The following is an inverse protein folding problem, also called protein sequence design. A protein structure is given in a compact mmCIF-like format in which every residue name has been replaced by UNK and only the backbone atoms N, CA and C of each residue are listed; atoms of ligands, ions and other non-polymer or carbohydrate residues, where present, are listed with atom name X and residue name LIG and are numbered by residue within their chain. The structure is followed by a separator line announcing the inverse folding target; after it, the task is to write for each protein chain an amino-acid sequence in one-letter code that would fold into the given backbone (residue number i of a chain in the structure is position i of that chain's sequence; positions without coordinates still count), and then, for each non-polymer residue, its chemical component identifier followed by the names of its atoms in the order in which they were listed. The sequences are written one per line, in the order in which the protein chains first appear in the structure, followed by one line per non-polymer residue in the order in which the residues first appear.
data_IF_101415006800
#
_entry.id   IF_101415006800
#
_cell.length_a   1.000
_cell.length_b   1.000
_cell.length_c   1.000
_cell.angle_alpha   90.00
_cell.angle_beta   90.00
_cell.angle_gamma   90.00
#
_symmetry.space_group_name_H-M   'P 1'
#
loop_
_entity.id
_entity.type
_entity.pdbx_description
1 polymer ?
#
# COMPACT_ATOMS: atom_id res chain seq x y z
N UNK A 1 21.19 9.61 -20.96
CA UNK A 1 20.46 9.39 -19.86
C UNK A 1 18.87 8.84 -20.39
N UNK A 2 18.34 7.93 -19.75
CA UNK A 2 17.22 7.39 -19.93
C UNK A 2 16.05 8.38 -20.00
N UNK A 3 15.19 8.04 -20.70
CA UNK A 3 13.61 9.30 -21.10
C UNK A 3 13.18 8.78 -19.93
N UNK A 4 12.44 10.30 -19.33
CA UNK A 4 12.16 9.83 -18.23
C UNK A 4 10.68 8.57 -18.96
N UNK A 5 10.33 8.92 -19.70
CA UNK A 5 8.66 7.94 -20.02
C UNK A 5 9.40 6.20 -20.01
N UNK A 6 10.55 5.82 -19.46
CA UNK A 6 10.85 4.67 -18.72
C UNK A 6 11.17 4.45 -17.29
N UNK A 7 11.34 5.78 -16.75
CA UNK A 7 11.71 5.54 -15.45
C UNK A 7 10.93 5.16 -14.33
N UNK A 8 9.77 5.70 -14.62
CA UNK A 8 8.85 5.21 -13.87
C UNK A 8 8.23 3.89 -13.94
N UNK A 9 8.27 2.78 -15.10
CA UNK A 9 8.42 1.70 -15.83
C UNK A 9 9.35 0.70 -14.98
N UNK A 10 10.54 1.52 -15.20
CA UNK A 10 11.68 0.38 -14.15
C UNK A 10 11.96 0.78 -13.11
N UNK A 11 11.22 1.53 -12.20
CA UNK A 11 10.64 1.48 -10.65
C UNK A 11 10.17 1.00 -10.30
N UNK A 12 8.79 1.28 -11.04
CA UNK A 12 7.69 0.39 -10.44
C UNK A 12 7.64 -1.12 -10.48
N UNK A 13 8.59 -1.40 -11.70
CA UNK A 13 9.21 -3.48 -11.61
C UNK A 13 10.54 -3.15 -10.75
N UNK A 14 11.05 -2.38 -10.36
CA UNK A 14 12.05 -2.53 -9.48
C UNK A 14 11.02 -3.10 -7.87
N UNK A 15 10.46 -2.74 -7.38
CA UNK A 15 9.44 -3.65 -6.54
C UNK A 15 9.43 -4.73 -6.47
N UNK A 16 9.46 -5.36 -7.51
CA UNK A 16 9.14 -6.81 -8.11
C UNK A 16 10.31 -7.80 -7.61
N UNK A 17 11.44 -7.03 -7.43
CA UNK A 17 12.82 -7.90 -7.28
C UNK A 17 12.87 -8.25 -5.67
N UNK A 18 12.37 -7.27 -4.64
CA UNK A 18 12.00 -7.76 -3.43
C UNK A 18 10.95 -8.71 -2.95
N UNK A 19 10.16 -8.43 -4.07
CA UNK A 19 8.91 -9.50 -4.02
C UNK A 19 9.73 -10.33 -4.22
N UNK A 20 9.83 -10.78 -5.78
CA UNK A 20 10.45 -11.87 -6.06
C UNK A 20 10.92 -12.86 -5.08
N UNK A 21 12.64 -11.86 -4.15
CA UNK A 21 12.96 -12.47 -3.49
C UNK A 21 12.44 -12.85 -1.95
N UNK A 22 11.10 -12.25 -1.47
CA UNK A 22 10.52 -12.55 -0.12
C UNK A 22 9.47 -13.98 -0.71
N UNK A 23 9.33 -13.82 -2.01
CA UNK A 23 8.54 -15.26 -2.60
C UNK A 23 9.10 -16.59 -2.66
N UNK A 24 10.43 -16.46 -3.18
CA UNK A 24 11.55 -17.37 -3.39
C UNK A 24 11.74 -17.82 -2.02
N UNK A 25 12.23 -17.27 -1.64
CA UNK A 25 12.84 -17.10 0.18
C UNK A 25 12.54 -17.62 1.38
N UNK A 26 10.70 -17.36 1.13
CA UNK A 26 9.92 -17.45 2.16
C UNK A 26 8.17 -18.15 1.45
N UNK A 27 8.65 -19.85 1.55
CA UNK A 27 7.70 -20.35 0.41
C UNK A 27 5.95 -20.24 1.13
N UNK A 28 6.39 -20.46 3.07
CA UNK A 28 4.71 -19.82 3.67
C UNK A 28 4.11 -18.96 3.00
N UNK A 29 4.81 -17.99 2.52
CA UNK A 29 3.66 -16.89 2.49
C UNK A 29 3.30 -16.48 0.90
N UNK A 30 4.02 -17.48 -0.02
CA UNK A 30 3.56 -17.53 -1.18
C UNK A 30 2.46 -17.04 -1.79
N UNK A 31 1.48 -17.93 -1.20
CA UNK A 31 -0.32 -17.96 -1.09
C UNK A 31 -0.87 -16.70 -0.90
N UNK A 32 -0.17 -16.21 -0.08
CA UNK A 32 -0.99 -14.97 0.78
C UNK A 32 -0.27 -13.69 0.07
N UNK A 33 1.17 -13.70 -0.09
CA UNK A 33 1.58 -12.57 -1.28
C UNK A 33 0.73 -12.67 -2.56
N UNK A 34 0.99 -13.70 -2.87
CA UNK A 34 -0.05 -13.86 -4.55
C UNK A 34 -1.05 -12.99 -4.37
N UNK A 35 -2.16 -13.99 -3.51
CA UNK A 35 -3.51 -13.30 -3.26
C UNK A 35 -3.96 -12.02 -2.66
N UNK A 36 -2.87 -10.82 -1.90
CA UNK A 36 -2.60 -9.48 -1.73
C UNK A 36 -2.28 -9.00 -2.53
N UNK A 37 -1.38 -9.52 -3.67
CA UNK A 37 -1.03 -8.83 -4.83
C UNK A 37 -2.46 -8.62 -6.39
N UNK A 38 -2.58 -9.34 -6.34
CA UNK A 38 -4.03 -9.70 -7.03
C UNK A 38 -5.31 -8.76 -7.22
N UNK A 39 -5.30 -8.73 -5.31
CA UNK A 39 -6.22 -7.92 -4.83
C UNK A 39 -5.68 -6.64 -4.61
N UNK A 40 -4.85 -6.21 -4.93
CA UNK A 40 -3.94 -4.78 -5.10
C UNK A 40 -4.05 -4.41 -6.70
N UNK A 41 -3.92 -4.75 -7.33
CA UNK A 41 -3.95 -4.45 -8.77
C UNK A 41 -5.08 -3.63 -9.53
N UNK A 42 -6.50 -4.06 -8.86
CA UNK A 42 -7.62 -3.13 -9.32
C UNK A 42 -7.18 -1.52 -8.61
N UNK A 43 -6.77 -1.55 -7.79
CA UNK A 43 -6.17 0.09 -7.25
C UNK A 43 -5.26 0.82 -8.26
N UNK A 44 -4.39 0.07 -9.35
CA UNK A 44 -3.68 1.07 -10.51
C UNK A 44 -5.18 1.40 -11.23
N UNK A 45 -5.73 1.04 -11.07
CA UNK A 45 -7.15 1.62 -11.75
C UNK A 45 -7.89 2.91 -11.19
N UNK A 46 -7.33 3.28 -10.28
CA UNK A 46 -7.45 4.88 -9.89
C UNK A 46 -7.20 5.42 -10.47
N UNK A 47 -6.05 5.49 -10.95
CA UNK A 47 -4.54 6.28 -11.90
C UNK A 47 -5.35 8.04 -12.47
N UNK A 48 -6.63 7.47 -12.59
CA UNK A 48 -7.24 9.00 -13.36
C UNK A 48 -7.90 9.87 -12.54
N UNK A 49 -7.59 9.23 -10.91
CA UNK A 49 -7.96 10.10 -9.64
C UNK A 49 -6.73 11.19 -9.44
N UNK A 50 -5.51 10.27 -9.48
CA UNK A 50 -4.51 11.20 -9.26
C UNK A 50 -3.77 11.85 -10.08
N UNK A 51 -3.92 11.50 -11.15
CA UNK A 51 -3.47 12.16 -12.51
C UNK A 51 -4.22 13.49 -12.78
N UNK A 52 -4.01 14.36 -13.55
CA UNK A 52 -2.27 15.00 -12.54
C UNK A 52 -2.50 15.57 -11.84
N UNK A 53 -3.71 15.55 -10.86
CA UNK A 53 -3.98 16.47 -10.11
C UNK A 53 -2.52 16.31 -8.63
N UNK A 54 -2.17 15.06 -8.19
CA UNK A 54 -1.47 14.60 -7.38
C UNK A 54 -0.11 14.68 -8.01
N UNK A 55 0.14 13.86 -9.00
CA UNK A 55 1.39 13.55 -9.66
C UNK A 55 0.57 13.43 -11.68
N UNK A 56 1.90 13.48 -12.45
CA UNK A 56 1.78 13.47 -13.82
C UNK A 56 3.22 12.36 -14.46
N UNK A 57 3.53 11.17 -14.27
CA UNK A 57 4.49 10.70 -14.46
C UNK A 57 4.17 10.50 -15.97
N UNK A 58 5.35 10.51 -17.58
CA UNK A 58 5.72 10.26 -18.48
C UNK A 58 5.20 8.50 -18.58
N UNK A 59 4.25 8.03 -18.94
CA UNK A 59 4.29 6.78 -18.84
C UNK A 59 4.64 6.01 -20.41
N UNK A 60 4.48 4.57 -19.89
CA UNK A 60 5.28 3.80 -21.42
C UNK A 60 4.29 3.97 -22.38
N UNK A 61 4.72 4.50 -23.83
CA UNK A 61 3.93 4.52 -24.57
C UNK A 61 2.57 5.80 -24.61
N UNK A 62 2.86 6.54 -23.71
CA UNK A 62 2.07 7.45 -22.99
C UNK A 62 1.00 6.82 -23.06
N UNK A 63 0.84 5.92 -22.42
CA UNK A 63 -0.47 5.07 -22.03
C UNK A 63 -1.15 5.90 -21.17
N UNK A 64 -0.75 6.20 -20.30
CA UNK A 64 -1.72 7.36 -19.43
C UNK A 64 -2.18 8.85 -19.95
N UNK A 65 -1.39 9.24 -20.36
CA UNK A 65 -1.72 10.28 -20.90
C UNK A 65 -3.18 9.95 -22.39
N UNK A 66 -2.96 8.72 -23.01
CA UNK A 66 -3.54 8.12 -23.89
C UNK A 66 -4.94 7.96 -23.21
N UNK A 67 -4.90 6.94 -21.93
CA UNK A 67 -6.20 6.21 -21.90
C UNK A 67 -6.62 6.65 -20.66
N UNK A 68 -5.25 7.18 -19.66
CA UNK A 68 -5.92 7.39 -18.16
C UNK A 68 -5.41 6.61 -17.36
N UNK A 69 -5.08 5.44 -18.02
CA UNK A 69 -4.28 4.41 -17.07
C UNK A 69 -2.87 3.51 -17.90
N UNK A 70 -1.94 3.25 -17.01
CA UNK A 70 -0.56 2.57 -17.49
C UNK A 70 -0.45 1.04 -16.62
N UNK A 71 1.10 0.39 -17.29
CA UNK A 71 0.89 -0.81 -16.78
C UNK A 71 1.28 -0.48 -14.90
N UNK A 72 2.44 0.92 -15.41
CA UNK A 72 3.32 1.07 -13.92
C UNK A 72 2.62 1.21 -12.66
N UNK A 73 1.37 1.53 -13.06
CA UNK A 73 0.35 2.15 -11.61
C UNK A 73 -0.03 0.35 -11.51
N UNK A 74 -0.41 -0.38 -12.32
CA UNK A 74 -0.62 -1.43 -11.70
C UNK A 74 0.78 -2.66 -11.06
N UNK A 75 1.67 -2.47 -11.95
CA UNK A 75 2.59 -3.04 -11.32
C UNK A 75 3.16 -2.83 -9.95
N UNK A 76 3.02 -1.35 -9.80
CA UNK A 76 3.43 -1.03 -8.62
C UNK A 76 2.25 -1.20 -7.13
N UNK A 77 0.96 -1.29 -7.80
CA UNK A 77 0.15 -2.11 -6.51
C UNK A 77 0.08 -3.71 -6.18
N UNK A 78 0.56 -4.10 -7.20
CA UNK A 78 1.14 -5.94 -7.37
C UNK A 78 1.94 -5.92 -6.38
N UNK A 79 3.31 -5.22 -6.40
CA UNK A 79 3.98 -4.95 -6.04
C UNK A 79 4.21 -4.86 -4.04
N UNK A 80 3.78 -3.54 -4.37
CA UNK A 80 3.28 -3.19 -2.81
C UNK A 80 1.99 -3.87 -1.47
N UNK A 81 1.30 -4.04 -2.35
CA UNK A 81 0.05 -5.14 -2.15
C UNK A 81 0.71 -6.56 -1.03
N UNK A 82 1.80 -7.31 -2.00
CA UNK A 82 2.13 -8.70 -1.93
C UNK A 82 3.15 -8.49 -0.37
N UNK A 83 3.97 -7.28 -0.30
CA UNK A 83 5.53 -7.27 0.63
C UNK A 83 4.22 -6.53 1.37
N UNK A 84 3.64 -5.63 1.95
CA UNK A 84 2.84 -5.35 2.82
C UNK A 84 2.03 -6.35 3.83
N UNK A 85 1.33 -6.96 2.93
CA UNK A 85 0.99 -8.18 3.62
C UNK A 85 1.67 -8.93 4.64
N UNK A 86 3.28 -9.31 4.31
CA UNK A 86 3.93 -10.34 4.72
C UNK A 86 4.99 -9.87 5.27
N UNK A 87 5.21 -8.18 5.05
CA UNK A 87 6.57 -7.49 5.43
C UNK A 87 7.15 -7.57 7.30
N UNK A 88 5.80 -7.47 8.04
CA UNK A 88 5.97 -7.89 9.50
C UNK A 88 5.62 -9.39 9.42
N UNK A 89 5.26 -10.67 8.81
CA UNK A 89 5.45 -11.95 9.36
C UNK A 89 6.88 -12.57 8.84
N UNK A 90 7.67 -11.81 7.66
CA UNK A 90 8.58 -12.28 7.62
C UNK A 90 9.80 -12.00 8.54
N UNK A 91 10.03 -10.55 9.01
CA UNK A 91 10.78 -9.90 9.80
C UNK A 91 10.45 -10.50 11.13
N UNK A 92 9.38 -10.81 11.82
CA UNK A 92 9.38 -11.21 13.40
C UNK A 92 8.94 -12.91 12.96
N UNK A 93 9.19 -13.35 12.06
CA UNK A 93 9.50 -15.37 12.31
C UNK A 93 7.49 -14.95 12.89
N UNK A 94 6.39 -14.78 12.27
CA UNK A 94 5.42 -14.90 12.59
C UNK A 94 4.34 -15.79 11.61
N UNK A 95 3.94 -16.87 11.71
CA UNK A 95 3.21 -17.64 11.06
C UNK A 95 1.43 -17.64 11.00
N UNK A 96 0.72 -17.94 10.63
CA UNK A 96 -1.23 -17.86 10.75
C UNK A 96 -1.80 -18.99 11.39
N UNK A 97 -2.12 -18.83 12.24
CA UNK A 97 -2.93 -20.24 12.50
C UNK A 97 -4.56 -19.73 12.43
N UNK A 98 -5.40 -20.62 12.91
CA UNK A 98 -6.84 -20.42 12.39
C UNK A 98 -7.33 -19.80 13.99
N UNK A 99 -8.06 -18.76 14.06
CA UNK A 99 -9.31 -18.38 15.19
C UNK A 99 -9.82 -19.36 15.41
N UNK A 100 -10.20 -19.73 15.89
CA UNK A 100 -11.20 -20.94 16.71
C UNK A 100 -12.55 -20.24 16.57
N UNK A 101 -13.57 -21.23 15.98
CA UNK A 101 -14.67 -20.65 15.68
C UNK A 101 -16.01 -19.91 16.91
N UNK A 102 -15.92 -20.60 18.42
CA UNK A 102 -16.40 -19.83 19.56
C UNK A 102 -16.02 -18.09 19.46
N UNK A 103 -14.51 -17.86 19.03
CA UNK A 103 -13.81 -16.75 19.11
C UNK A 103 -14.77 -15.53 18.15
N UNK A 104 -15.13 -16.44 16.77
CA UNK A 104 -15.78 -15.74 15.97
C UNK A 104 -17.02 -14.91 15.70
N UNK A 105 -17.79 -15.56 16.96
CA UNK A 105 -19.23 -15.25 16.87
C UNK A 105 -19.30 -13.75 18.57
N UNK A 106 -18.11 -13.73 18.82
CA UNK A 106 -18.40 -12.47 19.79
C UNK A 106 -18.85 -11.57 19.42
N UNK A 107 -19.51 -10.36 20.04
CA UNK A 107 -20.51 -9.36 19.52
C UNK A 107 -19.57 -8.14 19.26
N UNK A 108 -18.19 -8.01 18.88
CA UNK A 108 -17.54 -7.38 18.41
C UNK A 108 -17.09 -7.34 16.93
N UNK A 109 -17.64 -8.32 16.58
CA UNK A 109 -16.85 -9.25 15.20
C UNK A 109 -18.74 -8.83 14.47
N UNK A 110 -19.29 -8.19 15.27
CA UNK A 110 -20.73 -7.90 14.05
C UNK A 110 -20.67 -7.20 12.77
N UNK A 111 -19.56 -6.15 12.79
CA UNK A 111 -19.77 -5.45 11.57
C UNK A 111 -18.08 -6.49 11.20
N UNK A 112 -17.83 -7.18 11.22
CA UNK A 112 -16.10 -7.59 10.40
C UNK A 112 -15.79 -7.51 9.58
N UNK A 113 -16.90 -7.71 8.66
CA UNK A 113 -16.35 -7.43 6.86
C UNK A 113 -16.55 -6.12 6.82
N UNK A 114 -17.71 -5.17 6.93
CA UNK A 114 -17.92 -3.81 7.03
C UNK A 114 -16.83 -2.95 7.56
N UNK A 115 -15.84 -3.17 8.68
CA UNK A 115 -14.55 -2.72 9.03
C UNK A 115 -13.35 -3.23 7.62
N UNK A 116 -13.45 -4.23 7.04
CA UNK A 116 -12.52 -4.14 5.65
C UNK A 116 -13.18 -3.34 4.57
N UNK A 117 -14.17 -2.87 4.78
CA UNK A 117 -14.87 -2.07 3.73
C UNK A 117 -14.78 -0.49 3.60
N UNK A 118 -14.38 -0.08 5.14
CA UNK A 118 -14.38 1.43 5.60
C UNK A 118 -13.50 1.86 4.46
N UNK A 119 -12.25 1.46 3.98
CA UNK A 119 -11.70 2.34 2.80
C UNK A 119 -12.03 2.78 1.34
N UNK A 120 -12.99 1.65 1.16
CA UNK A 120 -13.37 1.59 -0.23
C UNK A 120 -14.48 2.57 -0.17
N UNK A 121 -15.82 2.56 1.03
CA UNK A 121 -16.65 3.70 1.31
C UNK A 121 -16.19 5.13 1.84
N UNK A 122 -14.93 4.90 2.47
CA UNK A 122 -14.54 6.22 3.10
C UNK A 122 -13.34 7.02 1.18
N UNK A 123 -12.78 6.61 0.68
CA UNK A 123 -12.23 7.07 -0.17
C UNK A 123 -13.26 8.15 -1.38
N UNK A 124 -13.80 7.08 -2.00
CA UNK A 124 -14.83 8.14 -2.56
C UNK A 124 -15.93 9.75 -1.85
N UNK A 125 -16.30 8.89 -0.45
CA UNK A 125 -16.83 10.03 0.29
C UNK A 125 -15.80 11.16 0.46
N UNK A 126 -14.67 10.92 1.13
CA UNK A 126 -14.08 11.99 0.99
C UNK A 126 -13.23 12.64 0.05
N UNK A 127 -13.06 11.84 -1.20
CA UNK A 127 -12.99 12.37 -2.53
C UNK A 127 -13.76 13.61 -3.04
N UNK A 128 -14.99 13.66 -2.35
CA UNK A 128 -16.59 14.78 -2.75
C UNK A 128 -15.32 16.84 -2.07
N UNK A 129 -14.54 16.20 -1.18
CA UNK A 129 -14.03 17.63 -0.36
C UNK A 129 -12.83 17.99 -1.28
N UNK A 130 -12.77 19.38 -1.61
CA UNK A 130 -11.74 19.87 -2.31
C UNK A 130 -10.31 19.58 -2.04
N UNK A 131 -9.64 18.37 -1.80
CA UNK A 131 -8.61 18.71 -0.93
C UNK A 131 -7.89 17.64 -2.24
N UNK A 132 -6.37 17.94 -2.37
CA UNK A 132 -5.58 16.78 -3.07
C UNK A 132 -6.08 15.45 -3.07
N UNK A 133 -6.31 14.25 -4.25
CA UNK A 133 -6.97 13.25 -4.08
C UNK A 133 -5.59 12.40 -3.34
N UNK A 134 -4.51 12.31 -2.61
CA UNK A 134 -3.89 11.90 -1.72
C UNK A 134 -4.15 12.16 -0.71
N UNK A 135 -5.00 12.78 0.41
CA UNK A 135 -5.06 13.11 1.51
C UNK A 135 -6.46 12.53 1.50
N UNK A 136 -7.29 12.28 1.38
CA UNK A 136 -8.54 11.60 0.98
C UNK A 136 -8.34 9.62 0.94
N UNK A 137 -7.25 9.48 -0.09
CA UNK A 137 -6.44 8.19 0.01
C UNK A 137 -5.87 7.84 1.65
N UNK A 138 -5.13 8.47 1.72
CA UNK A 138 -3.98 8.35 3.10
C UNK A 138 -5.34 8.17 4.57
N UNK A 139 -6.39 9.22 4.68
CA UNK A 139 -7.34 9.30 5.65
C UNK A 139 -8.18 7.93 5.46
N UNK A 140 -8.63 7.50 4.42
CA UNK A 140 -9.30 6.37 3.91
C UNK A 140 -8.71 5.13 4.60
N UNK A 141 -7.34 4.99 4.11
CA UNK A 141 -6.81 3.95 4.67
C UNK A 141 -6.22 3.87 6.19
N UNK A 142 -6.29 4.93 7.00
CA UNK A 142 -6.06 5.43 7.80
C UNK A 142 -7.58 4.85 8.55
N UNK A 143 -8.65 5.22 8.55
CA UNK A 143 -9.67 4.46 8.99
C UNK A 143 -10.03 3.11 8.88
N UNK A 144 -9.66 2.61 7.59
CA UNK A 144 -9.56 1.38 7.47
C UNK A 144 -8.75 0.45 8.51
N UNK A 145 -7.60 0.62 8.63
CA UNK A 145 -7.11 0.57 9.88
C UNK A 145 -7.25 0.56 11.13
N UNK A 146 -8.20 1.37 11.51
CA UNK A 146 -8.78 1.99 13.00
C UNK A 146 -9.58 1.20 12.98
N UNK A 147 -11.18 0.80 12.07
CA UNK A 147 -12.16 0.10 11.97
C UNK A 147 -11.39 -1.67 12.00
N UNK A 148 -10.73 -1.79 11.05
CA UNK A 148 -10.16 -3.06 11.95
C UNK A 148 -9.10 -3.55 12.54
N UNK A 149 -8.86 -2.97 13.47
CA UNK A 149 -7.62 -3.21 14.54
C UNK A 149 -8.63 -3.16 15.60
N UNK A 150 -10.15 -1.88 15.73
CA UNK A 150 -11.24 -1.94 16.62
C UNK A 150 -12.03 -3.49 16.62
N UNK A 151 -12.47 -4.11 15.50
CA UNK A 151 -12.67 -5.69 15.21
C UNK A 151 -11.89 -6.32 15.68
N UNK A 152 -10.34 -5.83 15.41
CA UNK A 152 -9.71 -7.55 15.84
C UNK A 152 -8.31 -7.06 17.08
N UNK A 153 -8.27 -6.75 17.75
CA UNK A 153 -7.24 -5.82 18.63
C UNK A 153 -6.17 -6.78 19.06
N UNK A 154 -6.54 -7.87 18.75
CA UNK A 154 -5.60 -9.20 18.60
C UNK A 154 -4.72 -8.87 17.65
N UNK A 155 -4.54 -8.12 16.54
CA UNK A 155 -3.86 -7.64 15.10
C UNK A 155 -2.96 -6.00 15.45
N UNK A 156 -3.92 -5.25 16.61
CA UNK A 156 -3.43 -4.15 16.81
C UNK A 156 -2.31 -3.83 16.51
N UNK A 157 -1.25 -4.76 17.36
CA UNK A 157 0.56 -4.47 17.19
C UNK A 157 1.32 -4.75 16.03
N UNK A 158 0.48 -5.85 15.17
CA UNK A 158 0.65 -6.00 13.78
C UNK A 158 0.39 -4.74 12.68
N UNK A 159 -0.53 -4.23 13.00
CA UNK A 159 -1.20 -3.03 12.46
C UNK A 159 -0.20 -2.06 12.52
N UNK A 160 0.00 -1.50 13.64
CA UNK A 160 1.08 -0.14 13.92
C UNK A 160 2.63 -0.54 13.83
N UNK A 161 2.76 -1.63 13.90
CA UNK A 161 4.49 -1.62 13.53
C UNK A 161 4.25 -2.41 12.02
N UNK A 162 3.82 -3.30 11.29
CA UNK A 162 3.47 -3.25 10.10
C UNK A 162 3.44 -2.07 9.56
N UNK A 163 2.21 -0.98 9.16
CA UNK A 163 2.28 0.41 8.99
C UNK A 163 3.96 0.79 9.19
N UNK A 164 4.67 0.97 9.96
CA UNK A 164 5.88 1.52 10.36
C UNK A 164 6.84 0.81 9.61
N UNK A 165 6.99 -0.09 9.61
CA UNK A 165 8.16 -0.96 8.49
C UNK A 165 7.92 -0.94 7.21
N UNK A 166 6.06 -0.95 6.88
CA UNK A 166 6.09 -0.42 5.46
C UNK A 166 6.42 0.73 5.20
N UNK A 167 6.22 1.78 6.20
CA UNK A 167 6.39 3.14 5.82
C UNK A 167 8.09 2.97 5.11
N UNK A 168 9.04 2.36 6.18
CA UNK A 168 10.32 2.57 6.36
C UNK A 168 10.98 2.22 4.98
N UNK A 169 10.24 0.62 4.87
CA UNK A 169 10.57 0.13 2.85
C UNK A 169 10.21 0.98 2.25
N UNK A 170 8.79 1.67 2.17
CA UNK A 170 8.65 2.51 1.23
C UNK A 170 9.42 3.66 0.91
N UNK A 171 10.02 4.48 1.77
CA UNK A 171 10.54 5.62 2.18
C UNK A 171 12.06 4.92 1.56
N UNK A 172 12.58 3.83 1.42
CA UNK A 172 14.12 3.30 0.93
C UNK A 172 13.99 3.38 -0.55
N UNK A 173 12.49 2.68 -1.04
CA UNK A 173 12.22 3.16 -2.34
C UNK A 173 11.97 4.35 -3.21
N UNK A 174 11.54 5.13 -1.94
CA UNK A 174 11.58 6.46 -2.96
C UNK A 174 12.84 7.41 -2.62
N UNK A 175 13.85 7.04 -1.43
CA UNK A 175 15.51 7.96 -1.85
C UNK A 175 16.11 7.06 -2.35
N UNK A 176 15.68 5.98 -2.98
CA UNK A 176 16.45 4.96 -4.29
C UNK A 176 15.93 6.25 -5.55
N UNK A 177 14.93 6.09 -5.64
CA UNK A 177 14.32 7.37 -7.43
C UNK A 177 15.15 8.38 -7.23
N UNK A 178 14.98 9.21 -5.96
CA UNK A 178 15.51 10.65 -5.81
C UNK A 178 17.43 10.50 -6.05
N UNK A 179 17.99 9.55 -5.18
CA UNK A 179 19.14 9.42 -5.10
C UNK A 179 19.41 9.08 -6.86
N UNK A 180 18.91 8.06 -7.54
CA UNK A 180 19.25 7.19 -9.03
C UNK A 180 18.08 8.24 -10.12
N UNK A 181 17.98 9.14 -9.80
CA UNK A 181 17.20 10.06 -10.70
C UNK A 181 17.16 11.84 -10.35
N UNK A 182 18.34 12.21 -10.09
CA UNK A 182 17.80 13.89 -9.35
C UNK A 182 16.96 14.48 -10.26
N UNK A 183 15.82 15.21 -9.12
CA UNK A 183 14.85 15.89 -9.93
C UNK A 183 14.36 15.40 -10.32
N UNK A 184 13.90 14.45 -10.95
CA UNK A 184 12.16 13.42 -10.92
C UNK A 184 11.14 14.06 -10.20
N UNK A 185 11.00 14.25 -8.93
CA UNK A 185 10.35 14.09 -8.06
C UNK A 185 9.60 15.32 -8.29
N UNK A 186 10.47 16.70 -8.31
CA UNK A 186 10.10 17.95 -8.61
C UNK A 186 9.31 18.21 -10.24
N UNK A 187 9.69 17.40 -10.93
CA UNK A 187 8.84 16.89 -12.48
C UNK A 187 7.81 16.33 -12.67
N UNK A 188 7.55 15.73 -11.81
CA UNK A 188 6.69 14.65 -12.16
C UNK A 188 5.50 14.54 -10.70
N UNK A 189 5.35 15.20 -9.31
CA UNK A 189 4.57 15.49 -8.32
C UNK A 189 4.18 16.67 -8.10
N UNK A 190 2.72 17.29 -8.52
CA UNK A 190 2.45 18.48 -8.32
C UNK A 190 2.88 19.05 -6.52
N UNK A 191 4.33 19.39 -6.29
CA UNK A 191 4.72 20.18 -5.09
C UNK A 191 3.95 21.33 -4.71
N UNK A 192 3.25 21.83 -5.74
CA UNK A 192 2.50 23.22 -5.36
C UNK A 192 1.23 23.02 -4.20
N UNK A 193 0.36 21.68 -4.76
CA UNK A 193 -0.43 21.18 -4.35
C UNK A 193 -0.54 19.75 -2.72
N UNK A 194 0.45 20.05 -2.80
CA UNK A 194 1.34 19.16 -1.29
C UNK A 194 1.45 20.01 -0.20
N UNK A 195 1.65 19.69 0.50
CA UNK A 195 2.13 20.42 2.04
C UNK A 195 3.15 21.04 1.95
N UNK A 196 4.42 20.42 0.91
CA UNK A 196 5.22 21.77 0.81
C UNK A 196 6.56 20.88 1.50
N UNK A 197 6.01 19.74 2.77
CA UNK A 197 7.07 19.38 3.19
C UNK A 197 7.72 18.00 2.76
N UNK A 198 9.13 18.03 2.27
CA UNK A 198 10.22 16.79 2.04
C UNK A 198 10.86 16.11 2.87
N UNK A 199 11.20 14.77 3.08
CA UNK A 199 11.95 14.07 3.97
C UNK A 199 13.11 13.87 2.89
N UNK A 200 14.19 14.67 2.91
CA UNK A 200 15.38 14.15 1.71
C UNK A 200 15.19 14.20 0.23
N UNK A 201 14.18 14.94 0.07
CA UNK A 201 13.52 14.93 -1.47
C UNK A 201 12.23 14.33 -1.42
N UNK A 202 12.00 13.66 -0.83
CA UNK A 202 10.57 12.94 -0.75
C UNK A 202 9.58 13.43 -0.18
N UNK A 203 8.04 13.77 -0.29
CA UNK A 203 7.25 14.35 0.17
C UNK A 203 6.51 13.79 1.34
N UNK A 204 6.05 14.15 2.03
CA UNK A 204 5.58 13.76 3.02
C UNK A 204 4.20 12.94 2.90
N UNK A 205 3.38 12.85 2.07
CA UNK A 205 2.68 13.11 1.47
C UNK A 205 2.65 10.93 1.23
N UNK A 206 4.13 10.68 0.68
CA UNK A 206 4.75 9.84 0.28
C UNK A 206 4.70 8.88 1.73
N UNK A 207 5.11 9.11 2.44
CA UNK A 207 5.67 8.33 3.83
C UNK A 207 4.05 8.48 4.76
N UNK A 208 3.41 9.19 4.66
CA UNK A 208 1.99 9.17 5.32
C UNK A 208 1.25 7.98 5.03
N UNK A 209 1.29 8.19 3.35
CA UNK A 209 0.70 7.13 2.32
C UNK A 209 1.23 5.51 2.78
N UNK A 210 2.54 5.25 2.32
CA UNK A 210 3.31 4.31 3.08
C UNK A 210 2.78 3.88 4.27
N UNK A 211 2.30 4.60 5.85
CA UNK A 211 2.25 4.27 6.62
C UNK A 211 0.84 3.89 7.11
N UNK A 212 -0.17 4.60 6.02
CA UNK A 212 -1.31 4.02 6.26
C UNK A 212 -2.44 2.86 5.99
N UNK A 213 -1.25 2.81 4.19
CA UNK A 213 -1.25 1.64 3.54
C UNK A 213 -1.18 0.40 4.15
N UNK A 214 0.18 0.46 4.92
CA UNK A 214 1.06 -0.33 5.32
C UNK A 214 -0.28 -0.69 6.50
N UNK A 215 -0.23 -0.15 7.67
CA UNK A 215 -0.93 -0.26 8.68
C UNK A 215 -2.56 -0.94 8.25
N UNK A 216 -3.25 -0.43 7.12
CA UNK A 216 -4.63 -0.76 6.70
C UNK A 216 -4.17 -2.55 6.15
N UNK A 217 -3.22 -2.33 5.36
CA UNK A 217 -2.80 -3.74 4.30
C UNK A 217 -2.18 -5.28 5.23
N UNK A 218 -1.15 -4.66 6.16
CA UNK A 218 -0.74 -5.41 6.77
C UNK A 218 -1.30 -6.84 7.57
N UNK A 219 -2.62 -6.33 7.68
CA UNK A 219 -3.92 -7.13 8.49
C UNK A 219 -4.86 -7.76 8.04
N UNK A 220 -4.88 -7.25 6.92
CA UNK A 220 -6.53 -7.71 6.07
C UNK A 220 -6.42 -9.36 5.48
N UNK A 221 -5.46 -9.59 5.23
CA UNK A 221 -5.81 -11.45 5.20
C UNK A 221 -6.07 -12.21 6.36
N UNK A 222 -5.58 -11.59 8.05
CA UNK A 222 -5.90 -12.46 8.66
C UNK A 222 -7.11 -12.02 8.96
N UNK A 223 -7.81 -10.50 8.89
CA UNK A 223 -9.16 -10.50 9.29
C UNK A 223 -10.22 -10.89 8.23
N UNK A 224 -9.78 -10.68 7.19
CA UNK A 224 -10.57 -12.01 6.10
C UNK A 224 -10.86 -13.27 5.96
N UNK A 225 -9.48 -13.70 6.83
CA UNK A 225 -9.42 -15.43 6.70
C UNK A 225 -10.04 -15.78 7.52
N UNK A 226 -9.74 -14.99 9.08
CA UNK A 226 -10.08 -15.60 10.32
C UNK A 226 -8.65 -16.07 10.81
N UNK A 227 -7.63 -15.11 10.09
CA UNK A 227 -6.42 -16.13 10.76
C UNK A 227 -5.57 -15.10 12.22
N UNK A 228 -5.38 -15.53 13.30
CA UNK A 228 -4.47 -14.68 13.83
C UNK A 228 -2.70 -15.25 13.78
N UNK A 229 -2.03 -14.30 14.55
CA UNK A 229 -0.84 -14.93 14.66
C UNK A 229 -0.51 -15.89 15.52
N UNK A 230 1.06 -16.35 15.36
CA UNK A 230 1.56 -17.48 15.84
C UNK A 230 3.22 -17.52 15.71
N UNK A 231 4.10 -17.13 16.51
CA UNK A 231 5.47 -17.83 16.48
C UNK A 231 5.79 -19.02 15.46
N UNK A 232 6.54 -18.72 14.74
CA UNK A 232 6.74 -19.98 13.70
C UNK A 232 7.97 -20.93 14.87
N UNK A 233 7.98 -22.55 14.71
CA UNK A 233 8.31 -23.25 15.69
C UNK A 233 10.13 -23.28 15.19
#
# INVERSE_FOLDING_TARGET
MLSDHYIWFIWSSAFLAPWLLILLLFPIHRRVMLWASALTIPFGLTEPIFVPRYWNPPSLFDLAQKTGFDLESLLFCFGIGGIAVVLYNVLTRQEWAPVPVRERSHRRHRHHRAAVLVPIVAFPLLSTLPWNPIYPAIAALALGAVATSACRPDLGAKTLIGGALFSGYYMIFMLGLVSLVPGYIERVWDLSALSGVLADGVPLEELLFGLAFGAYWTSVYEHLTWRRLRPSN
#
